data_IF_932261668876
#
_entry.id   IF_932261668876
#
_cell.length_a   1.000
_cell.length_b   1.000
_cell.length_c   1.000
_cell.angle_alpha   90.00
_cell.angle_beta   90.00
_cell.angle_gamma   90.00
#
_symmetry.space_group_name_H-M   'P 1'
#
loop_
_entity.id
_entity.type
_entity.pdbx_description
1 polymer ?
#
# COMPACT_ATOMS: atom_id res chain seq x y z
N UNK A 1 -22.33 14.58 24.79
CA UNK A 1 -21.59 15.30 23.38
C UNK A 1 -20.35 14.79 23.41
N UNK A 2 -20.25 14.33 22.12
CA UNK A 2 -19.45 13.94 21.15
C UNK A 2 -18.68 15.16 20.73
N UNK A 3 -17.19 15.16 21.13
CA UNK A 3 -15.93 15.91 20.85
C UNK A 3 -16.12 16.49 19.48
N UNK A 4 -16.31 17.31 19.08
CA UNK A 4 -16.37 17.97 18.04
C UNK A 4 -14.66 18.06 17.56
N UNK A 5 -13.70 17.70 18.10
CA UNK A 5 -12.48 17.85 18.03
C UNK A 5 -12.17 16.61 17.05
N UNK A 6 -11.06 17.53 15.40
CA UNK A 6 -10.55 16.56 14.48
C UNK A 6 -9.03 16.67 14.98
N UNK A 7 -9.36 15.32 14.98
CA UNK A 7 -7.64 15.08 14.85
C UNK A 7 -6.61 15.21 13.82
N UNK A 8 -4.85 14.93 13.95
CA UNK A 8 -4.13 15.43 12.67
C UNK A 8 -4.65 14.47 11.09
N UNK A 9 -5.56 13.84 11.45
CA UNK A 9 -5.56 13.11 9.58
C UNK A 9 -7.58 13.00 9.79
N UNK A 10 -7.72 14.11 9.99
CA UNK A 10 -9.28 14.71 9.69
C UNK A 10 -10.46 13.53 11.05
N UNK A 11 -11.68 13.61 10.32
CA UNK A 11 -12.31 12.52 11.03
C UNK A 11 -12.19 11.47 10.81
N UNK A 12 -12.88 10.07 11.67
CA UNK A 12 -12.74 9.46 11.63
C UNK A 12 -14.04 8.03 11.13
N UNK A 13 -13.83 7.02 9.82
CA UNK A 13 -14.94 6.07 9.97
C UNK A 13 -14.63 4.74 10.54
N UNK A 14 -15.56 4.46 11.31
CA UNK A 14 -15.61 3.23 12.18
C UNK A 14 -16.81 1.75 11.28
N UNK A 15 -15.90 0.29 11.36
CA UNK A 15 -16.88 -0.40 11.40
C UNK A 15 -16.47 -1.59 12.43
N UNK A 16 -17.42 -2.58 13.01
CA UNK A 16 -17.91 -3.09 13.49
C UNK A 16 -17.87 -4.44 13.03
N UNK A 17 -17.77 -6.05 12.78
CA UNK A 17 -18.48 -6.79 11.95
C UNK A 17 -18.07 -8.10 13.41
N UNK A 18 -18.41 -8.72 14.44
CA UNK A 18 -18.47 -9.74 14.88
C UNK A 18 -17.05 -9.50 16.09
N UNK A 19 -15.57 -10.28 16.18
CA UNK A 19 -14.82 -9.59 16.68
C UNK A 19 -13.85 -8.08 15.69
N UNK A 20 -14.35 -8.05 14.86
CA UNK A 20 -13.08 -7.16 13.92
C UNK A 20 -13.67 -5.59 13.91
N UNK A 21 -12.38 -5.07 14.53
CA UNK A 21 -12.82 -3.64 14.65
C UNK A 21 -11.88 -2.65 13.92
N UNK A 22 -12.70 -1.98 12.90
CA UNK A 22 -11.71 -1.11 11.45
C UNK A 22 -11.60 0.65 11.98
N UNK A 23 -10.81 1.54 12.11
CA UNK A 23 -10.68 2.43 11.90
C UNK A 23 -10.19 3.35 10.43
N UNK A 24 -10.97 4.08 9.73
CA UNK A 24 -10.57 4.83 8.67
C UNK A 24 -10.26 6.17 8.65
N UNK A 25 -9.47 6.62 8.60
CA UNK A 25 -9.40 8.03 8.62
C UNK A 25 -9.96 9.01 6.76
N UNK A 26 -10.41 10.62 7.57
CA UNK A 26 -10.97 11.10 6.12
C UNK A 26 -9.47 11.71 5.79
N UNK A 27 -8.45 11.95 6.00
CA UNK A 27 -7.08 12.12 5.61
C UNK A 27 -6.80 10.97 4.90
N UNK A 28 -6.33 10.97 3.35
CA UNK A 28 -5.59 9.92 2.66
C UNK A 28 -6.38 8.74 2.65
N UNK A 29 -7.79 8.84 3.32
CA UNK A 29 -8.77 7.29 3.54
C UNK A 29 -7.99 6.52 4.29
N UNK A 30 -6.81 6.61 5.17
CA UNK A 30 -5.75 5.90 5.74
C UNK A 30 -6.30 4.87 6.52
N UNK A 31 -6.17 3.36 6.59
CA UNK A 31 -6.30 2.62 7.26
C UNK A 31 -5.36 2.85 8.43
N UNK A 32 -5.65 3.60 9.44
CA UNK A 32 -5.24 3.35 11.17
C UNK A 32 -5.39 2.40 11.54
N UNK A 33 -6.46 1.56 11.70
CA UNK A 33 -6.66 0.31 12.78
C UNK A 33 -7.15 -0.60 12.53
N UNK A 34 -7.09 -2.05 11.86
CA UNK A 34 -7.53 -2.65 11.84
C UNK A 34 -7.30 -4.18 13.00
N UNK A 35 -8.05 -4.39 13.69
CA UNK A 35 -8.15 -5.87 14.43
C UNK A 35 -9.15 -6.70 14.62
N UNK A 36 -8.52 -8.14 14.80
CA UNK A 36 -9.69 -8.80 15.55
C UNK A 36 -9.22 -9.49 16.77
N UNK A 37 -10.44 -9.80 17.00
CA UNK A 37 -10.58 -10.20 18.51
C UNK A 37 -9.77 -9.40 19.68
N UNK A 38 -8.61 -9.72 20.70
CA UNK A 38 -8.04 -8.53 20.82
C UNK A 38 -6.58 -8.21 20.20
N UNK A 39 -6.47 -8.73 18.94
CA UNK A 39 -4.61 -8.23 18.46
C UNK A 39 -4.91 -7.65 17.56
N UNK A 40 -4.16 -6.84 17.14
CA UNK A 40 -3.60 -5.43 16.48
C UNK A 40 -3.24 -6.40 15.09
N UNK A 41 -3.99 -6.39 13.70
CA UNK A 41 -3.30 -6.93 12.87
C UNK A 41 -2.70 -5.94 11.65
N UNK A 42 -3.27 -4.22 11.91
CA UNK A 42 -2.23 -3.98 11.27
C UNK A 42 -1.78 -2.74 12.88
N UNK A 43 -0.37 -2.41 12.35
CA UNK A 43 0.05 -1.39 12.76
C UNK A 43 0.34 -0.40 12.87
N UNK A 44 -0.98 0.66 12.84
CA UNK A 44 -0.96 1.60 12.55
C UNK A 44 -0.16 3.14 13.67
N UNK A 45 -1.64 3.89 14.16
CA UNK A 45 -0.64 5.30 14.84
C UNK A 45 -2.12 5.26 15.98
N UNK A 46 -1.49 6.45 16.99
CA UNK A 46 -2.53 7.23 17.41
C UNK A 46 -3.63 8.27 17.26
N UNK A 47 -4.65 8.42 17.13
CA UNK A 47 -5.52 9.12 16.71
C UNK A 47 -4.97 10.65 17.07
N UNK A 48 -4.23 10.54 17.58
CA UNK A 48 -3.96 12.44 17.97
C UNK A 48 -2.41 12.72 17.58
N UNK A 49 -2.04 11.65 16.91
CA UNK A 49 -0.58 11.05 15.83
C UNK A 49 -1.01 11.44 14.38
N UNK A 50 -0.30 12.11 13.40
CA UNK A 50 -0.18 12.69 12.44
C UNK A 50 0.43 11.45 11.85
N UNK A 51 -0.35 10.96 10.41
CA UNK A 51 0.19 9.70 9.91
C UNK A 51 1.86 9.72 9.73
N UNK A 52 3.11 8.47 9.87
CA UNK A 52 3.90 9.09 9.63
C UNK A 52 4.30 7.61 8.89
N UNK A 53 5.69 6.84 8.17
CA UNK A 53 6.19 5.75 7.72
C UNK A 53 4.95 5.61 6.56
N UNK A 54 3.92 6.69 6.00
CA UNK A 54 2.91 5.79 4.93
C UNK A 54 1.91 4.97 5.55
N UNK A 55 2.34 4.58 7.25
CA UNK A 55 1.33 3.78 7.94
C UNK A 55 -0.09 3.43 7.07
N UNK A 56 -0.79 2.36 6.56
CA UNK A 56 -2.43 2.24 6.20
C UNK A 56 -2.22 3.40 4.84
N UNK A 57 -1.51 4.28 4.48
CA UNK A 57 -2.41 5.17 3.29
C UNK A 57 -1.90 4.31 1.99
N UNK A 58 -3.24 4.66 1.33
CA UNK A 58 -3.45 4.38 0.10
C UNK A 58 -2.56 5.57 -1.14
N UNK A 59 -1.97 4.69 -2.03
CA UNK A 59 -0.74 5.05 -3.04
C UNK A 59 -1.81 5.36 -4.58
N UNK A 60 -2.25 6.53 -4.65
CA UNK A 60 -2.78 6.77 -6.04
C UNK A 60 -2.39 8.09 -6.04
N UNK A 61 -2.01 8.20 -7.80
CA UNK A 61 -2.13 7.83 -8.82
C UNK A 61 -0.66 6.86 -8.93
N UNK A 62 0.08 6.61 -8.34
CA UNK A 62 1.46 5.47 -8.42
C UNK A 62 1.60 5.09 -6.65
N UNK A 63 2.07 4.30 -6.56
CA UNK A 63 3.06 3.20 -5.47
C UNK A 63 4.82 3.34 -5.83
N UNK A 64 5.23 3.23 -4.50
CA UNK A 64 6.43 3.00 -4.38
C UNK A 64 6.86 4.90 -5.36
N UNK A 65 8.58 5.24 -5.71
CA UNK A 65 8.85 5.89 -6.06
C UNK A 65 8.67 6.65 -8.39
N UNK A 66 8.54 7.34 -8.29
CA UNK A 66 8.82 8.21 -9.71
C UNK A 66 10.36 9.01 -9.46
N UNK A 67 11.33 8.24 -10.13
CA UNK A 67 12.95 8.69 -10.04
C UNK A 67 12.94 9.93 -10.26
N UNK A 68 13.88 10.59 -9.63
CA UNK A 68 13.85 12.43 -9.67
C UNK A 68 12.78 13.32 -9.80
N UNK A 69 11.72 12.31 -9.39
CA UNK A 69 10.44 13.61 -9.61
C UNK A 69 10.26 13.47 -10.71
N UNK A 70 10.29 12.86 -12.05
CA UNK A 70 10.58 13.27 -13.58
C UNK A 70 10.04 11.86 -14.31
N UNK A 71 8.93 12.15 -15.29
CA UNK A 71 8.27 11.47 -16.33
C UNK A 71 8.86 11.92 -17.19
N UNK A 72 8.19 10.96 -18.15
CA UNK A 72 7.51 11.09 -19.87
C UNK A 72 6.25 10.31 -20.03
N UNK A 73 5.24 11.71 -20.45
CA UNK A 73 4.32 10.61 -21.02
C UNK A 73 3.65 11.60 -22.21
N UNK A 74 3.32 11.05 -23.35
CA UNK A 74 3.20 11.05 -24.52
C UNK A 74 3.73 12.50 -25.29
N UNK A 75 4.88 11.79 -25.27
CA UNK A 75 5.82 12.47 -25.73
C UNK A 75 6.41 14.18 -24.74
N UNK A 76 5.68 14.20 -23.99
CA UNK A 76 5.70 15.05 -23.16
C UNK A 76 6.54 14.99 -21.73
N UNK A 77 7.19 15.66 -20.81
CA UNK A 77 7.85 16.00 -19.90
C UNK A 77 7.24 16.50 -18.69
N UNK A 78 7.17 15.76 -17.39
CA UNK A 78 6.76 16.26 -16.56
C UNK A 78 7.61 16.16 -15.05
N UNK A 79 7.51 17.15 -14.36
CA UNK A 79 8.44 17.22 -13.00
C UNK A 79 7.25 17.01 -11.61
N UNK A 80 6.94 16.55 -11.13
CA UNK A 80 6.49 16.28 -9.80
C UNK A 80 7.31 16.74 -8.53
N UNK A 81 6.63 17.30 -7.64
CA UNK A 81 7.46 17.83 -6.13
C UNK A 81 7.96 16.53 -5.72
N UNK A 82 9.23 16.91 -5.21
CA UNK A 82 10.01 15.99 -4.51
C UNK A 82 9.23 15.82 -2.90
N UNK A 83 8.69 14.72 -2.95
CA UNK A 83 8.14 13.93 -1.68
C UNK A 83 9.04 13.02 -1.09
N UNK A 84 10.18 12.55 -1.26
CA UNK A 84 11.10 12.17 -0.40
C UNK A 84 12.41 13.03 -0.39
N UNK A 85 12.56 13.68 0.15
CA UNK A 85 13.92 15.06 0.05
C UNK A 85 15.35 13.98 -0.23
N UNK A 86 15.47 13.23 0.96
CA UNK A 86 16.45 12.23 1.18
C UNK A 86 16.99 11.80 -0.29
N UNK A 87 15.78 11.12 -1.14
CA UNK A 87 15.98 10.42 -1.90
C UNK A 87 15.93 11.37 -3.24
N UNK A 88 15.59 12.61 -3.36
CA UNK A 88 15.03 13.50 -4.65
C UNK A 88 13.94 12.87 -5.58
N UNK A 89 13.06 12.22 -4.89
CA UNK A 89 12.31 11.18 -5.61
C UNK A 89 10.77 11.68 -5.59
N UNK A 90 9.68 11.49 -5.96
CA UNK A 90 8.33 11.84 -5.87
C UNK A 90 7.70 10.00 -5.20
N UNK A 91 7.19 9.77 -3.88
CA UNK A 91 6.70 9.03 -3.43
C UNK A 91 5.08 8.80 -3.33
N UNK A 92 4.74 7.78 -3.43
CA UNK A 92 3.88 7.24 -2.92
C UNK A 92 2.46 8.10 -3.73
N UNK A 93 2.44 8.62 -4.15
CA UNK A 93 1.34 9.33 -5.53
C UNK A 93 0.81 10.47 -4.45
N UNK A 94 -0.48 11.34 -5.11
CA UNK A 94 -0.61 12.64 -4.96
C UNK A 94 -1.39 12.85 -3.47
N UNK A 95 -2.34 11.78 -3.60
CA UNK A 95 -3.70 11.45 -2.06
C UNK A 95 -3.58 11.24 -1.57
N UNK A 96 -2.78 10.76 -0.36
CA UNK A 96 -2.20 10.27 1.02
C UNK A 96 -2.38 10.82 1.59
N UNK A 97 -2.17 12.49 1.21
CA UNK A 97 -2.32 13.46 2.01
C UNK A 97 -3.18 14.85 1.81
N UNK A 98 -4.63 14.34 1.10
CA UNK A 98 -5.61 14.88 0.28
C UNK A 98 -6.43 14.83 1.33
N UNK A 99 -7.37 15.76 1.89
CA UNK A 99 -9.13 14.85 2.35
C UNK A 99 -9.88 14.56 1.13
N UNK A 100 -10.02 12.75 2.06
CA UNK A 100 -11.49 11.82 1.36
C UNK A 100 -12.86 12.16 1.68
N UNK A 101 -13.57 12.42 1.13
CA UNK A 101 -15.19 12.55 1.31
C UNK A 101 -15.46 11.12 1.80
N UNK A 102 -15.82 10.84 3.50
CA UNK A 102 -17.08 9.53 3.42
C UNK A 102 -18.04 9.76 2.33
N UNK A 103 -18.31 9.03 1.44
CA UNK A 103 -19.38 9.17 0.76
C UNK A 103 -20.50 8.48 0.80
N UNK A 104 -20.23 7.14 1.51
CA UNK A 104 -21.56 6.26 1.90
C UNK A 104 -20.57 5.46 3.19
N UNK A 105 -21.34 4.93 4.46
CA UNK A 105 -21.23 4.00 5.75
C UNK A 105 -22.61 3.43 5.61
N UNK A 106 -22.45 1.93 5.29
CA UNK A 106 -23.07 1.09 6.10
C UNK A 106 -22.78 0.20 6.97
N UNK A 107 -23.79 -0.90 7.66
CA UNK A 107 -22.84 -1.62 8.55
C UNK A 107 -21.64 -2.10 8.83
N UNK A 108 -21.04 -2.70 7.39
CA UNK A 108 -20.37 -3.16 6.94
C UNK A 108 -19.52 -2.82 6.00
N UNK A 109 -19.49 -1.37 5.87
CA UNK A 109 -18.62 -0.52 4.60
C UNK A 109 -18.64 0.49 4.89
N UNK A 110 -17.39 1.12 4.47
CA UNK A 110 -16.82 2.49 4.39
C UNK A 110 -16.53 3.05 3.00
N UNK A 111 -17.25 3.91 2.27
CA UNK A 111 -16.94 4.32 1.05
C UNK A 111 -16.34 5.64 1.29
N UNK A 112 -15.06 5.48 0.87
CA UNK A 112 -13.84 7.34 0.62
C UNK A 112 -14.31 7.74 -0.52
N UNK A 113 -14.17 8.62 -1.09
CA UNK A 113 -14.30 9.22 -2.56
C UNK A 113 -13.56 10.48 -2.75
N UNK A 114 -12.62 10.96 -3.96
CA UNK A 114 -11.54 12.13 -4.13
C UNK A 114 -11.84 12.03 -5.48
N UNK A 115 -12.23 13.18 -5.92
CA UNK A 115 -11.06 14.05 -7.21
C UNK A 115 -10.06 14.37 -6.88
N UNK A 116 -9.06 13.47 -7.69
CA UNK A 116 -7.95 14.32 -7.78
C UNK A 116 -7.98 15.23 -9.41
N UNK A 117 -7.59 16.60 -8.82
CA UNK A 117 -7.44 17.48 -10.05
C UNK A 117 -6.36 17.56 -10.11
N UNK A 118 -5.92 18.14 -11.53
CA UNK A 118 -4.05 18.88 -11.84
C UNK A 118 -3.53 19.59 -11.16
N UNK A 119 -2.23 19.32 -10.57
CA UNK A 119 -0.99 20.30 -9.99
C UNK A 119 -0.04 19.95 -10.91
N UNK A 120 1.20 20.16 -9.79
CA UNK A 120 2.32 20.65 -10.61
C UNK A 120 2.73 19.22 -10.84
N UNK A 121 3.09 18.85 -12.31
CA UNK A 121 3.55 17.77 -12.65
C UNK A 121 2.33 16.38 -13.05
N UNK A 122 1.62 17.04 -13.01
CA UNK A 122 0.44 16.24 -12.76
C UNK A 122 -0.85 17.01 -13.88
N UNK A 123 -0.66 16.70 -15.03
CA UNK A 123 -2.19 17.75 -15.94
C UNK A 123 -3.71 16.46 -15.74
N UNK A 124 -3.57 15.19 -15.27
CA UNK A 124 -4.76 14.83 -15.40
C UNK A 124 -5.76 14.94 -14.04
N UNK A 125 -7.03 14.07 -14.29
CA UNK A 125 -7.95 14.56 -13.76
C UNK A 125 -8.89 12.97 -13.53
N UNK A 126 -8.56 12.58 -12.20
CA UNK A 126 -9.16 11.44 -11.84
C UNK A 126 -10.54 11.00 -10.86
N UNK A 127 -11.13 10.28 -10.56
CA UNK A 127 -12.15 10.03 -9.17
C UNK A 127 -12.10 9.01 -9.26
N UNK A 128 -11.89 9.05 -7.52
CA UNK A 128 -10.81 8.01 -6.88
C UNK A 128 -12.34 7.31 -5.72
N UNK A 129 -12.04 6.62 -5.62
CA UNK A 129 -13.12 5.36 -4.66
C UNK A 129 -12.44 4.65 -3.65
N UNK A 130 -12.24 4.36 -2.70
CA UNK A 130 -11.52 3.16 -1.88
C UNK A 130 -12.99 2.86 -0.75
N UNK A 131 -12.97 1.33 -1.07
CA UNK A 131 -14.08 1.02 -0.37
C UNK A 131 -13.57 -0.18 0.44
N UNK A 132 -14.13 0.35 2.20
CA UNK A 132 -13.64 -0.69 3.21
C UNK A 132 -14.43 -1.28 3.68
N UNK A 133 -14.53 -2.66 3.70
CA UNK A 133 -15.42 -3.74 4.09
C UNK A 133 -15.00 -5.34 5.04
N UNK A 134 -15.63 -5.04 6.20
CA UNK A 134 -15.70 -6.42 7.04
C UNK A 134 -16.15 -7.23 6.76
N UNK A 135 -15.66 -8.60 6.60
CA UNK A 135 -17.07 -10.13 6.43
C UNK A 135 -16.31 -11.22 7.51
N UNK A 136 -17.14 -12.26 7.01
CA UNK A 136 -16.45 -13.30 7.96
C UNK A 136 -15.10 -13.63 7.71
N UNK A 137 -14.28 -13.36 6.43
CA UNK A 137 -13.16 -13.66 6.25
C UNK A 137 -12.39 -12.45 6.42
N UNK A 138 -12.67 -11.50 6.64
CA UNK A 138 -11.72 -10.24 7.88
C UNK A 138 -11.84 -9.16 6.18
N UNK A 139 -10.91 -8.26 6.54
CA UNK A 139 -10.94 -6.82 5.80
C UNK A 139 -10.64 -7.03 4.42
N UNK A 140 -12.03 -6.58 3.55
CA UNK A 140 -11.40 -6.12 1.84
C UNK A 140 -11.30 -4.77 1.51
N UNK A 141 -10.68 -4.50 0.78
CA UNK A 141 -10.05 -3.24 0.33
C UNK A 141 -10.35 -3.13 -1.09
N UNK A 142 -11.41 -2.53 -1.52
CA UNK A 142 -11.31 -2.24 -3.01
C UNK A 142 -10.80 -1.00 -3.31
N UNK A 143 -9.97 -0.55 -4.69
CA UNK A 143 -9.77 0.84 -5.07
C UNK A 143 -10.37 0.80 -6.29
N UNK A 144 -11.49 1.71 -6.44
CA UNK A 144 -11.92 2.04 -8.26
C UNK A 144 -11.23 3.31 -8.13
N UNK A 145 -10.84 3.51 -10.05
CA UNK A 145 -10.42 5.14 -10.30
C UNK A 145 -10.53 5.11 -11.51
N UNK A 146 -11.53 6.28 -11.80
CA UNK A 146 -12.06 6.60 -13.14
C UNK A 146 -11.15 7.80 -13.91
N UNK A 147 -10.65 8.18 -14.86
CA UNK A 147 -10.37 9.18 -15.14
C UNK A 147 -11.75 10.31 -16.37
N UNK A 148 -11.54 10.83 -15.25
CA UNK A 148 -12.62 12.14 -15.42
C UNK A 148 -12.51 12.96 -16.18
N UNK A 149 -10.96 13.11 -16.43
CA UNK A 149 -10.38 14.10 -17.81
C UNK A 149 -10.79 13.50 -19.06
N UNK A 150 -10.01 14.62 -20.14
CA UNK A 150 -10.07 14.96 -21.53
C UNK A 150 -8.58 13.87 -22.23
N UNK A 151 -7.87 13.71 -21.07
CA UNK A 151 -6.37 12.80 -22.11
C UNK A 151 -6.36 11.79 -21.34
N UNK A 152 -5.62 10.67 -22.00
CA UNK A 152 -5.54 9.33 -21.29
C UNK A 152 -3.96 9.63 -20.41
N UNK A 153 -4.21 8.85 -19.21
CA UNK A 153 -3.47 9.48 -18.12
C UNK A 153 -2.69 7.84 -17.51
N UNK A 154 -1.36 8.11 -16.89
CA UNK A 154 -0.63 6.78 -16.54
C UNK A 154 -0.90 6.65 -15.09
N UNK A 155 -1.38 5.46 -14.95
CA UNK A 155 -1.63 4.94 -13.86
C UNK A 155 -0.92 3.81 -13.26
N UNK A 156 -0.98 3.53 -11.50
CA UNK A 156 -1.01 2.73 -11.18
C UNK A 156 -1.45 2.99 -9.54
N UNK A 157 -1.81 1.73 -8.53
CA UNK A 157 -2.17 2.03 -7.11
C UNK A 157 -1.42 0.86 -6.51
N UNK A 158 -1.50 1.16 -5.29
CA UNK A 158 -1.12 0.24 -4.04
C UNK A 158 -1.72 0.62 -2.30
N UNK A 159 -1.02 -0.26 -1.83
CA UNK A 159 -1.80 0.34 -0.31
C UNK A 159 -0.55 0.13 0.78
N UNK A 160 -0.17 0.54 1.74
CA UNK A 160 1.08 0.69 2.72
C UNK A 160 0.73 0.31 3.94
N UNK A 161 0.15 -1.17 4.15
CA UNK A 161 -0.57 -1.47 5.42
C UNK A 161 0.55 -1.98 6.19
N UNK A 162 0.81 -2.02 7.53
CA UNK A 162 2.56 -2.24 8.27
C UNK A 162 1.49 -3.82 9.08
N UNK A 163 1.64 -5.05 8.52
CA UNK A 163 1.27 -5.96 9.25
C UNK A 163 1.53 -6.20 11.28
N UNK A 164 1.26 -6.58 12.15
CA UNK A 164 1.46 -7.16 13.01
C UNK A 164 0.97 -7.97 13.79
N UNK A 165 1.61 -9.42 14.06
CA UNK A 165 1.46 -10.60 14.61
C UNK A 165 1.49 -10.74 15.89
N UNK A 166 1.28 -10.89 16.93
CA UNK A 166 1.29 -10.45 18.31
C UNK A 166 2.08 -9.73 18.45
N UNK A 167 2.75 -9.55 19.89
CA UNK A 167 3.92 -8.92 20.51
C UNK A 167 5.60 -9.48 19.89
N UNK A 168 5.57 -10.25 18.81
CA UNK A 168 6.77 -11.04 17.99
C UNK A 168 7.23 -10.16 17.38
N UNK A 169 8.49 -9.99 17.23
CA UNK A 169 9.24 -9.01 16.22
C UNK A 169 9.72 -9.63 14.73
N UNK A 170 9.41 -8.91 13.97
CA UNK A 170 9.68 -9.63 12.33
C UNK A 170 10.87 -10.26 12.34
N UNK A 171 11.83 -10.09 12.81
CA UNK A 171 12.87 -11.43 12.83
C UNK A 171 12.41 -12.56 13.17
N UNK A 172 11.38 -13.30 13.97
CA UNK A 172 10.66 -14.21 14.27
C UNK A 172 9.94 -14.69 13.78
N UNK A 173 9.32 -13.96 12.22
CA UNK A 173 8.44 -14.35 11.83
C UNK A 173 8.74 -15.29 10.92
N UNK A 174 8.07 -16.06 10.55
CA UNK A 174 8.11 -16.84 9.01
C UNK A 174 7.53 -15.62 8.14
N UNK A 175 7.79 -15.86 6.36
CA UNK A 175 7.40 -15.19 5.30
C UNK A 175 7.19 -15.98 4.15
N UNK A 176 5.94 -16.13 3.79
CA UNK A 176 5.29 -17.15 2.67
C UNK A 176 5.00 -15.89 1.32
N UNK A 177 5.51 -15.97 0.44
CA UNK A 177 5.33 -14.85 -0.88
C UNK A 177 5.76 -15.46 -2.05
N UNK A 178 4.51 -15.50 -2.77
CA UNK A 178 4.68 -16.68 -4.05
C UNK A 178 5.06 -16.27 -5.08
N UNK A 179 6.09 -15.06 -5.19
CA UNK A 179 6.80 -14.43 -5.99
C UNK A 179 7.63 -15.37 -6.65
N UNK A 180 8.12 -15.01 -7.78
CA UNK A 180 9.01 -15.68 -8.97
C UNK A 180 9.94 -14.65 -8.92
N UNK A 181 9.88 -13.49 -9.48
CA UNK A 181 10.69 -12.80 -9.48
C UNK A 181 11.07 -11.21 -8.37
N UNK A 182 12.38 -10.73 -7.88
CA UNK A 182 12.55 -9.64 -7.23
C UNK A 182 13.20 -8.29 -7.55
N UNK A 183 13.16 -7.66 -7.13
CA UNK A 183 14.20 -6.52 -7.99
C UNK A 183 14.85 -5.98 -7.14
N UNK A 184 16.09 -6.26 -7.34
CA UNK A 184 16.86 -5.73 -6.19
C UNK A 184 17.39 -4.01 -6.40
N UNK A 185 17.16 -3.39 -5.16
CA UNK A 185 17.64 -1.98 -5.19
C UNK A 185 18.70 -1.54 -5.06
N UNK A 186 19.05 -0.42 -5.65
CA UNK A 186 19.89 0.18 -6.31
C UNK A 186 20.36 1.48 -5.12
N UNK A 187 21.12 2.29 -5.42
CA UNK A 187 21.51 3.37 -4.79
C UNK A 187 20.02 4.32 -4.68
N UNK A 188 20.19 5.33 -3.62
CA UNK A 188 18.44 5.93 -4.24
C UNK A 188 17.24 5.18 -3.68
N UNK A 189 17.52 4.10 -3.44
CA UNK A 189 16.15 3.63 -3.31
C UNK A 189 15.27 3.23 -5.22
N UNK A 190 16.04 3.10 -6.01
CA UNK A 190 16.58 2.94 -7.31
C UNK A 190 16.00 1.45 -7.29
N UNK A 191 14.97 0.59 -8.04
CA UNK A 191 14.57 -0.67 -8.89
C UNK A 191 15.50 -0.87 -9.97
N UNK A 192 16.42 -1.92 -9.33
CA UNK A 192 16.99 -2.40 -10.69
C UNK A 192 16.10 -3.82 -11.85
N UNK A 193 17.21 -4.34 -12.42
CA UNK A 193 16.23 -5.23 -13.30
C UNK A 193 16.03 -6.18 -12.40
N UNK A 194 14.85 -7.06 -12.90
CA UNK A 194 14.14 -8.01 -12.18
C UNK A 194 14.87 -9.57 -12.29
N UNK A 195 14.84 -10.10 -11.10
CA UNK A 195 16.02 -11.08 -11.18
C UNK A 195 14.85 -12.48 -10.32
N UNK A 196 15.57 -13.55 -11.18
CA UNK A 196 14.87 -15.22 -9.89
C UNK A 196 15.14 -15.00 -8.45
N UNK A 197 13.46 -15.65 -7.98
CA UNK A 197 13.85 -15.23 -6.28
C UNK A 197 14.32 -16.84 -6.46
N UNK A 198 14.58 -17.95 -7.27
CA UNK A 198 15.03 -18.84 -6.68
C UNK A 198 16.58 -18.67 -6.60
N UNK A 199 17.16 -19.86 -5.90
CA UNK A 199 18.60 -19.65 -5.06
C UNK A 199 19.00 -18.11 -4.46
N UNK A 200 17.79 -17.23 -4.40
CA UNK A 200 18.77 -16.27 -3.53
C UNK A 200 17.40 -15.77 -2.25
N UNK A 201 18.11 -15.44 -1.35
CA UNK A 201 17.56 -14.94 0.13
C UNK A 201 16.18 -14.45 -0.38
N UNK A 202 15.89 -14.23 -0.98
CA UNK A 202 14.34 -13.75 -1.84
C UNK A 202 13.38 -14.84 -2.32
N UNK A 203 13.75 -15.96 -2.13
CA UNK A 203 12.87 -17.10 -2.46
C UNK A 203 12.20 -17.38 -0.93
N UNK A 204 10.83 -16.83 -1.42
CA UNK A 204 9.98 -16.73 -0.44
C UNK A 204 8.94 -17.90 -0.60
N UNK A 205 8.79 -18.56 -1.48
CA UNK A 205 7.51 -19.36 -2.09
C UNK A 205 7.41 -20.33 -1.34
N UNK A 206 7.79 -20.28 0.01
CA UNK A 206 7.18 -21.63 0.91
C UNK A 206 8.13 -21.05 2.38
N UNK A 207 6.98 -20.68 3.50
CA UNK A 207 7.12 -19.95 4.70
C UNK A 207 9.06 -20.32 5.26
N UNK A 208 9.70 -19.12 5.47
CA UNK A 208 10.94 -18.97 5.58
C UNK A 208 11.66 -17.48 6.33
N UNK A 209 12.02 -17.99 7.41
CA UNK A 209 12.33 -17.10 8.28
C UNK A 209 13.14 -15.94 7.82
N UNK A 210 12.37 -14.76 8.76
CA UNK A 210 12.44 -13.14 7.82
C UNK A 210 14.19 -13.22 8.58
N UNK A 211 14.37 -13.38 9.84
CA UNK A 211 15.64 -13.42 10.80
C UNK A 211 16.15 -11.87 10.19
N UNK A 212 17.57 -11.79 10.16
CA UNK A 212 18.06 -10.50 10.29
C UNK A 212 18.38 -9.97 8.55
N UNK A 213 17.41 -10.97 7.85
CA UNK A 213 17.12 -9.92 6.36
C UNK A 213 16.49 -8.59 6.78
N UNK A 214 17.34 -7.61 5.84
CA UNK A 214 16.73 -6.44 5.84
C UNK A 214 15.98 -6.40 4.58
N UNK A 215 14.38 -6.64 3.96
CA UNK A 215 13.62 -6.34 3.49
C UNK A 215 13.79 -4.53 2.84
N UNK A 216 13.72 -4.12 1.80
CA UNK A 216 12.73 -2.99 1.14
C UNK A 216 13.05 -3.21 -0.37
N UNK A 217 12.24 -4.54 -0.99
CA UNK A 217 11.71 -4.83 -2.02
C UNK A 217 10.83 -5.11 -2.86
N UNK A 218 10.70 -4.73 -4.40
CA UNK A 218 9.32 -5.68 -4.63
C UNK A 218 9.72 -6.69 -5.25
N UNK A 219 8.72 -7.26 -5.28
CA UNK A 219 8.60 -8.98 -6.00
C UNK A 219 7.18 -8.84 -7.27
N UNK A 220 7.42 -9.95 -8.12
CA UNK A 220 6.68 -9.58 -8.96
C UNK A 220 6.31 -11.73 -9.38
N UNK A 221 5.82 -11.51 -10.40
CA UNK A 221 5.04 -13.21 -10.60
C UNK A 221 4.72 -14.21 -9.60
N UNK A 222 3.60 -13.43 -8.84
CA UNK A 222 2.82 -13.91 -8.16
C UNK A 222 2.21 -15.75 -8.47
N UNK A 223 2.26 -16.37 -7.85
CA UNK A 223 1.64 -17.31 -7.83
C UNK A 223 0.18 -17.22 -7.39
N UNK A 224 -0.90 -17.77 -8.34
CA UNK A 224 -2.27 -17.52 -7.71
C UNK A 224 -2.97 -18.71 -7.64
N UNK A 225 -3.94 -19.21 -6.67
CA UNK A 225 -4.70 -20.10 -7.27
C UNK A 225 -5.79 -20.57 -7.51
N UNK A 226 -6.74 -21.37 -7.76
CA UNK A 226 -7.76 -21.54 -8.95
C UNK A 226 -8.88 -20.33 -9.20
N UNK A 227 -8.89 -19.28 -8.29
CA UNK A 227 -9.42 -18.30 -8.68
C UNK A 227 -9.03 -16.90 -8.69
N UNK A 228 -7.56 -16.83 -9.08
CA UNK A 228 -6.77 -15.87 -9.46
C UNK A 228 -6.34 -14.66 -8.18
N UNK A 229 -6.42 -15.88 -6.96
CA UNK A 229 -5.90 -15.16 -5.97
C UNK A 229 -4.03 -15.32 -5.69
N UNK A 230 -3.42 -13.84 -5.41
CA UNK A 230 -2.39 -14.38 -4.53
C UNK A 230 -2.12 -14.17 -3.33
N UNK A 231 -1.40 -14.97 -2.53
CA UNK A 231 -1.56 -14.95 -1.03
C UNK A 231 -0.19 -14.97 -0.33
N UNK A 232 -0.28 -14.05 0.61
CA UNK A 232 1.20 -13.54 1.38
C UNK A 232 1.10 -13.95 2.32
N UNK A 233 1.59 -15.01 3.18
CA UNK A 233 1.32 -15.22 4.99
C UNK A 233 2.54 -15.04 5.95
N UNK A 234 2.31 -14.37 6.82
CA UNK A 234 3.25 -13.70 7.92
C UNK A 234 2.60 -14.73 9.05
N UNK A 235 3.20 -15.63 9.23
CA UNK A 235 3.53 -16.98 10.91
C UNK A 235 4.37 -16.07 11.58
N UNK A 236 3.71 -16.59 13.28
CA UNK A 236 4.99 -16.68 14.16
C UNK A 236 4.92 -18.03 14.47
N UNK A 237 5.54 -18.08 15.70
CA UNK A 237 6.38 -19.38 16.07
C UNK A 237 5.37 -20.35 16.97
N UNK A 238 3.92 -19.49 17.03
CA UNK A 238 2.91 -21.07 17.83
C UNK A 238 2.37 -21.06 15.97
N UNK A 239 2.04 -20.72 14.95
CA UNK A 239 1.45 -21.05 14.41
C UNK A 239 0.17 -20.17 13.52
N UNK A 240 0.09 -19.39 14.53
CA UNK A 240 -1.34 -18.20 14.11
C UNK A 240 -0.41 -17.29 12.74
N UNK A 241 -1.25 -16.88 12.31
CA UNK A 241 -1.15 -16.14 10.50
C UNK A 241 -1.75 -15.24 10.62
N UNK A 242 -1.39 -13.99 9.92
CA UNK A 242 -2.04 -13.36 8.80
C UNK A 242 -1.85 -13.86 7.28
N UNK A 243 -2.99 -13.68 6.69
CA UNK A 243 -2.77 -13.57 5.75
C UNK A 243 -3.25 -12.68 4.40
N UNK A 244 -2.42 -12.02 3.83
CA UNK A 244 -2.33 -10.85 2.89
C UNK A 244 -3.36 -11.77 1.31
N UNK A 245 -4.88 -11.28 0.95
CA UNK A 245 -4.95 -11.79 -0.14
C UNK A 245 -5.12 -10.74 -1.29
N UNK A 246 -4.44 -10.90 -2.62
CA UNK A 246 -4.31 -10.00 -3.68
C UNK A 246 -5.17 -10.49 -4.84
N UNK A 247 -6.00 -10.17 -5.48
CA UNK A 247 -6.93 -9.91 -6.59
C UNK A 247 -6.01 -9.71 -8.16
N UNK A 248 -6.68 -10.52 -9.04
CA UNK A 248 -5.19 -10.77 -10.45
C UNK A 248 -5.07 -8.78 -10.72
N UNK A 249 -5.18 -8.03 -10.29
CA UNK A 249 -4.87 -6.21 -10.70
C UNK A 249 -3.40 -6.09 -10.15
N UNK A 250 -3.76 -6.81 -8.84
CA UNK A 250 -2.10 -6.43 -8.08
C UNK A 250 -1.16 -7.44 -8.33
N UNK A 251 -0.01 -7.38 -9.16
CA UNK A 251 0.52 -8.31 -9.87
C UNK A 251 2.10 -8.14 -8.86
N UNK A 252 2.58 -6.78 -8.01
CA UNK A 252 3.50 -6.50 -7.59
C UNK A 252 3.21 -6.41 -5.80
N UNK A 253 4.22 -7.06 -5.14
CA UNK A 253 4.16 -6.78 -3.89
C UNK A 253 5.70 -6.49 -3.55
N UNK A 254 5.43 -4.94 -2.63
CA UNK A 254 6.72 -4.30 -1.74
C UNK A 254 6.89 -5.00 -0.74
N UNK A 255 7.74 -5.54 0.14
CA UNK A 255 8.29 -6.10 0.88
C UNK A 255 8.47 -5.08 1.80
N UNK A 256 8.76 -4.46 3.23
CA UNK A 256 9.81 -3.70 3.39
C UNK A 256 9.49 -3.99 5.15
N UNK A 257 10.76 -4.31 5.94
CA UNK A 257 10.62 -4.80 7.29
C UNK A 257 10.65 -3.56 8.10
N UNK A 258 10.86 -2.69 8.18
CA UNK A 258 10.40 -1.79 8.67
C UNK A 258 12.21 -1.18 9.93
N UNK A 259 12.80 -1.54 8.96
CA UNK A 259 14.55 -1.76 9.13
C UNK A 259 14.75 0.41 9.43
N UNK A 260 14.20 1.26 8.93
CA UNK A 260 14.49 2.58 8.54
C UNK A 260 13.13 2.88 9.08
N UNK A 261 12.02 2.78 9.82
CA UNK A 261 11.04 3.58 10.19
C UNK A 261 11.79 4.50 11.26
N UNK A 262 10.92 5.95 11.83
CA UNK A 262 11.32 7.22 11.63
C UNK A 262 11.59 6.81 13.41
N UNK A 263 10.72 6.04 14.01
CA UNK A 263 11.16 5.89 15.44
C UNK A 263 11.41 4.38 15.52
N UNK A 264 12.70 4.26 16.72
CA UNK A 264 13.71 2.97 16.71
C UNK A 264 12.97 2.27 17.44
N UNK A 265 12.28 2.45 18.24
CA UNK A 265 11.52 1.66 18.63
C UNK A 265 10.40 0.82 18.14
N UNK A 266 9.94 1.26 16.90
CA UNK A 266 9.17 0.53 15.93
C UNK A 266 9.48 -0.44 14.76
N UNK A 267 11.30 0.03 14.95
CA UNK A 267 11.58 -0.88 14.31
C UNK A 267 11.65 -2.42 14.14
N UNK A 268 11.54 -3.22 13.00
CA UNK A 268 10.48 -4.92 12.83
C UNK A 268 10.02 -5.18 13.64
N UNK A 269 9.10 -4.27 14.19
CA UNK A 269 8.17 -4.79 15.39
C UNK A 269 6.82 -4.83 14.21
N UNK A 270 6.81 -4.39 13.11
CA UNK A 270 5.79 -4.80 12.07
C UNK A 270 6.43 -4.86 10.34
N UNK A 271 6.10 -5.56 9.54
CA UNK A 271 6.34 -5.69 8.45
C UNK A 271 5.20 -4.97 7.36
N UNK A 272 5.69 -4.14 6.58
CA UNK A 272 4.74 -3.85 5.29
C UNK A 272 4.74 -4.69 4.44
N UNK A 273 3.49 -5.27 3.53
CA UNK A 273 3.47 -5.93 2.91
C UNK A 273 2.50 -5.72 1.74
N UNK A 274 2.73 -4.54 1.04
CA UNK A 274 2.40 -3.37 0.39
C UNK A 274 1.81 -3.86 -1.12
N UNK A 275 0.56 -4.49 -1.46
CA UNK A 275 -0.20 -4.83 -2.57
C UNK A 275 0.02 -3.47 -4.01
N UNK A 276 0.56 -3.63 -5.24
CA UNK A 276 0.77 -2.72 -6.06
C UNK A 276 0.70 -3.66 -7.26
N UNK A 277 -0.40 -2.45 -8.26
CA UNK A 277 -0.29 -2.70 -9.31
C UNK A 277 0.58 -2.44 -10.75
N UNK A 278 1.58 -1.87 -10.23
CA UNK A 278 3.05 -1.77 -10.92
C UNK A 278 4.27 -1.32 -10.13
N UNK A 279 5.15 -1.95 -11.21
CA UNK A 279 6.89 -1.96 -10.10
C UNK A 279 6.81 -0.57 -10.02
N UNK A 280 8.17 -0.17 -8.63
CA UNK A 280 8.87 0.98 -8.93
C UNK A 280 8.95 1.22 -9.55
N UNK A 281 8.69 3.14 -10.07
CA UNK A 281 9.32 3.51 -11.67
C UNK A 281 8.50 3.29 -12.44
N UNK A 282 7.30 2.60 -12.66
CA UNK A 282 6.37 2.29 -13.28
C UNK A 282 6.05 3.54 -14.63
N UNK A 283 6.01 4.89 -14.16
CA UNK A 283 5.95 5.86 -15.16
C UNK A 283 6.53 5.81 -16.15
N UNK A 284 8.30 5.55 -16.05
CA UNK A 284 9.56 5.44 -16.62
C UNK A 284 9.80 4.14 -17.31
N UNK A 285 9.55 3.03 -16.63
CA UNK A 285 9.73 2.13 -17.11
C UNK A 285 8.64 1.18 -17.73
N UNK A 286 7.56 1.78 -17.29
CA UNK A 286 6.21 1.04 -18.39
C UNK A 286 6.06 -0.29 -17.67
N UNK A 287 6.67 -0.96 -16.67
CA UNK A 287 6.32 -2.10 -15.92
C UNK A 287 5.24 -1.73 -14.99
N UNK A 288 3.96 -2.55 -15.30
CA UNK A 288 2.88 -2.74 -15.40
C UNK A 288 2.13 -1.46 -15.06
N UNK A 289 2.31 -0.34 -15.98
CA UNK A 289 1.83 0.89 -15.77
C UNK A 289 0.63 0.72 -16.85
N UNK A 290 -0.57 1.40 -16.26
CA UNK A 290 -1.60 1.29 -16.62
C UNK A 290 -2.11 2.26 -17.05
N UNK A 291 -2.77 2.39 -18.50
CA UNK A 291 -3.35 3.54 -19.49
C UNK A 291 -4.71 3.56 -19.13
N UNK A 292 -5.34 4.55 -18.16
CA UNK A 292 -6.48 5.10 -18.01
C UNK A 292 -7.21 6.41 -19.41
N UNK A 293 -7.55 5.73 -20.46
CA UNK A 293 -8.39 6.46 -21.59
C UNK A 293 -9.44 7.35 -20.97
N UNK A 294 -9.38 8.53 -21.23
CA UNK A 294 -11.61 9.24 -20.74
C UNK A 294 -12.01 8.26 -20.66
N UNK A 295 -12.76 8.20 -19.28
CA UNK A 295 -13.89 7.80 -19.21
C UNK A 295 -14.00 6.02 -18.73
N UNK A 296 -12.46 5.51 -18.77
CA UNK A 296 -11.90 4.48 -18.66
C UNK A 296 -12.00 4.26 -16.71
N UNK A 297 -12.31 3.04 -15.83
CA UNK A 297 -11.92 2.54 -14.73
C UNK A 297 -11.61 1.28 -14.76
#
# INVERSE_FOLDING_TARGET
>A
MASDQVGPNGKEGRLRFAEQDLVVCELGATLRSYRWASNDVIDGFRYDQACHDARGQTLIPWPNRIIDARYSWNSKKYQLDISEPLGGNAIHGLTRWQSWRLASQSETSLVYSLVLYPCAGWPFTLDAWIEYSLGKTGLSVITRVKNIGVDPAPFGTGAHPYFKLGDYRVDSLLLEVPASIYYPVQERGIPGPGKPCAGSPCNLSSPAPIGNLEFDIAMSGLKRDQDGVAHVSLIDPSGDSITLWMDKKYDFIQIYSADRVLDPNRRRMSIALEPMTCAPDAFNSGNGLITLNPGEE
#
